data_IF_449239003789
#
_entry.id   IF_449239003789
#
_cell.length_a   1.000
_cell.length_b   1.000
_cell.length_c   1.000
_cell.angle_alpha   90.00
_cell.angle_beta   90.00
_cell.angle_gamma   90.00
#
_symmetry.space_group_name_H-M   'P 1'
#
loop_
_entity.id
_entity.type
_entity.pdbx_description
1 polymer ?
#
# COMPACT_ATOMS: atom_id res chain seq x y z
N UNK A 1 -1.41 -2.07 36.46
CA UNK A 1 -2.50 -3.00 37.54
C UNK A 1 -1.86 -4.10 37.30
N UNK A 2 -0.77 -4.64 38.06
CA UNK A 2 -0.36 -6.24 38.12
C UNK A 2 -0.93 -6.83 39.58
N UNK A 3 -1.16 -8.01 39.04
CA UNK A 3 -1.29 -8.70 39.79
C UNK A 3 -3.09 -9.99 39.30
N UNK A 4 -2.16 -11.34 38.61
CA UNK A 4 -3.13 -12.50 38.91
C UNK A 4 -2.26 -13.42 38.08
N UNK A 5 -1.14 -13.93 38.52
CA UNK A 5 -0.29 -15.31 37.98
C UNK A 5 -0.64 -16.39 39.10
N UNK A 6 -1.89 -17.20 39.03
CA UNK A 6 -1.87 -18.58 39.50
C UNK A 6 -3.41 -18.79 39.21
N UNK A 7 -3.32 -19.57 38.19
CA UNK A 7 -4.95 -21.11 37.97
C UNK A 7 -4.46 -20.56 36.25
N UNK A 8 -4.03 -21.81 35.62
CA UNK A 8 -4.49 -21.94 34.15
C UNK A 8 -3.72 -23.87 33.63
N UNK A 9 -3.84 -24.16 34.38
CA UNK A 9 -3.45 -25.79 34.12
C UNK A 9 -4.70 -26.22 33.19
N UNK A 10 -5.81 -25.50 33.69
CA UNK A 10 -6.97 -26.45 32.95
C UNK A 10 -7.39 -25.71 31.47
N UNK A 11 -7.38 -24.52 31.13
CA UNK A 11 -7.78 -24.11 29.94
C UNK A 11 -7.02 -23.95 28.40
N UNK A 12 -5.94 -24.37 28.70
CA UNK A 12 -4.79 -24.89 27.78
C UNK A 12 -5.43 -26.32 26.93
N UNK A 13 -5.93 -27.29 27.53
CA UNK A 13 -6.31 -28.34 27.29
C UNK A 13 -7.77 -28.15 26.37
N UNK A 14 -8.68 -27.21 27.26
CA UNK A 14 -9.85 -26.84 26.65
C UNK A 14 -9.94 -25.84 25.04
N UNK A 15 -8.94 -25.12 25.28
CA UNK A 15 -8.89 -24.35 24.16
C UNK A 15 -7.87 -25.00 22.88
N UNK A 16 -6.99 -25.99 23.24
CA UNK A 16 -6.84 -27.09 22.06
C UNK A 16 -7.50 -27.98 21.66
N UNK A 17 -8.37 -28.47 22.34
CA UNK A 17 -9.48 -29.83 21.82
C UNK A 17 -10.56 -28.73 21.40
N UNK A 18 -10.94 -27.23 21.09
CA UNK A 18 -11.77 -26.40 20.50
C UNK A 18 -11.66 -25.79 19.11
N UNK A 19 -9.78 -25.83 18.82
CA UNK A 19 -8.75 -24.97 18.09
C UNK A 19 -8.74 -26.48 17.25
N UNK A 20 -8.45 -27.43 17.86
CA UNK A 20 -8.44 -29.00 16.56
C UNK A 20 -10.43 -29.52 16.08
N UNK A 21 -10.85 -29.00 16.77
CA UNK A 21 -12.36 -29.38 16.10
C UNK A 21 -12.69 -28.04 15.12
N UNK A 22 -12.22 -27.09 15.00
CA UNK A 22 -12.23 -26.10 14.28
C UNK A 22 -11.79 -26.50 12.79
N UNK A 23 -10.57 -26.96 13.37
CA UNK A 23 -9.95 -27.39 12.06
C UNK A 23 -10.44 -28.07 11.32
N UNK A 24 -11.56 -29.55 12.12
CA UNK A 24 -11.43 -30.54 11.54
C UNK A 24 -12.80 -29.87 10.41
N UNK A 25 -13.40 -29.14 11.08
CA UNK A 25 -14.61 -28.49 10.62
C UNK A 25 -14.16 -27.64 9.47
N UNK A 26 -13.25 -26.70 9.30
CA UNK A 26 -12.21 -26.09 8.56
C UNK A 26 -12.42 -26.97 7.19
N UNK A 27 -11.22 -27.99 7.09
CA UNK A 27 -10.82 -29.37 6.42
C UNK A 27 -12.09 -29.91 5.80
N UNK A 28 -13.38 -30.46 6.42
CA UNK A 28 -14.59 -31.00 5.77
C UNK A 28 -15.65 -29.85 5.14
N UNK A 29 -15.43 -28.43 5.48
CA UNK A 29 -15.28 -27.00 4.63
C UNK A 29 -15.21 -27.44 3.41
N UNK A 30 -13.47 -27.25 2.95
CA UNK A 30 -12.77 -27.27 1.83
C UNK A 30 -13.27 -28.01 0.90
N UNK A 31 -13.35 -29.49 1.44
CA UNK A 31 -13.89 -31.12 0.97
C UNK A 31 -14.34 -30.59 0.38
N UNK A 32 -15.39 -30.10 0.74
CA UNK A 32 -17.11 -29.82 0.22
C UNK A 32 -16.71 -28.57 -0.80
N UNK A 33 -16.12 -28.24 -1.01
CA UNK A 33 -16.64 -26.87 -1.79
C UNK A 33 -15.58 -27.60 -2.71
N UNK A 34 -14.27 -28.60 -3.14
CA UNK A 34 -13.46 -29.39 -3.99
C UNK A 34 -14.50 -29.97 -4.51
N UNK A 35 -15.34 -30.50 -4.16
CA UNK A 35 -16.09 -31.42 -4.71
C UNK A 35 -17.18 -30.85 -5.42
N UNK A 36 -17.55 -29.63 -5.02
CA UNK A 36 -18.60 -28.79 -5.56
C UNK A 36 -18.08 -28.71 -6.98
N UNK A 37 -16.70 -28.14 -7.26
CA UNK A 37 -15.47 -27.41 -7.99
C UNK A 37 -15.50 -28.43 -9.27
N UNK A 38 -15.50 -30.24 -8.97
CA UNK A 38 -15.55 -31.30 -9.37
C UNK A 38 -16.55 -31.31 -10.02
N UNK A 39 -17.70 -31.03 -9.82
CA UNK A 39 -19.12 -31.40 -10.26
C UNK A 39 -18.79 -30.46 -11.43
N UNK A 40 -18.40 -29.01 -11.14
CA UNK A 40 -18.37 -28.13 -12.21
C UNK A 40 -17.76 -28.31 -13.60
N UNK A 41 -16.34 -29.01 -13.16
CA UNK A 41 -15.20 -28.90 -13.96
C UNK A 41 -15.89 -30.17 -14.72
N UNK A 42 -16.47 -31.10 -14.34
CA UNK A 42 -16.62 -32.37 -15.23
C UNK A 42 -16.39 -32.70 -16.93
N UNK A 43 -17.22 -32.19 -16.98
CA UNK A 43 -17.48 -32.68 -19.15
C UNK A 43 -16.78 -31.19 -19.78
N UNK A 44 -16.01 -30.04 -19.07
CA UNK A 44 -15.48 -29.05 -19.93
C UNK A 44 -13.84 -28.96 -19.84
N UNK A 45 -13.49 -29.34 -18.34
CA UNK A 45 -12.08 -28.92 -17.59
C UNK A 45 -11.35 -30.01 -17.26
N UNK A 46 -11.43 -31.63 -17.57
CA UNK A 46 -11.27 -32.62 -16.93
C UNK A 46 -9.48 -32.43 -15.97
N UNK A 47 -8.85 -31.69 -16.20
CA UNK A 47 -7.31 -31.08 -15.84
C UNK A 47 -7.83 -30.52 -14.17
N UNK A 48 -8.96 -29.59 -14.20
CA UNK A 48 -9.21 -29.47 -13.16
C UNK A 48 -9.74 -29.87 -12.15
N UNK A 49 -10.14 -31.25 -12.47
CA UNK A 49 -11.29 -32.41 -11.69
C UNK A 49 -10.23 -33.10 -11.22
N UNK A 50 -8.94 -33.62 -12.12
CA UNK A 50 -7.87 -34.15 -11.05
C UNK A 50 -7.17 -33.44 -10.31
N UNK A 51 -6.54 -32.12 -10.85
CA UNK A 51 -5.99 -31.49 -8.94
C UNK A 51 -7.19 -31.38 -7.95
N UNK A 52 -7.75 -30.93 -8.07
CA UNK A 52 -9.08 -31.01 -7.16
C UNK A 52 -9.96 -32.47 -6.23
N UNK A 53 -9.50 -33.32 -7.37
CA UNK A 53 -9.25 -34.88 -6.78
C UNK A 53 -8.11 -34.98 -6.11
N UNK A 54 -7.29 -35.02 -6.48
CA UNK A 54 -5.84 -34.94 -5.76
C UNK A 54 -5.80 -33.99 -4.53
N UNK A 55 -6.01 -32.76 -4.64
CA UNK A 55 -6.33 -32.01 -3.04
C UNK A 55 -6.89 -32.71 -2.71
N UNK A 56 -8.50 -33.23 -2.93
CA UNK A 56 -9.61 -33.88 -1.54
C UNK A 56 -8.45 -35.09 -0.83
N UNK A 57 -7.28 -35.71 -1.57
CA UNK A 57 -7.05 -36.97 -0.92
C UNK A 57 -5.93 -36.42 0.26
N UNK A 58 -5.46 -35.09 -0.19
CA UNK A 58 -4.21 -34.80 0.77
C UNK A 58 -5.44 -34.33 2.08
N UNK A 59 -6.53 -33.39 1.72
CA UNK A 59 -7.24 -33.09 2.89
C UNK A 59 -7.95 -34.11 3.75
N UNK A 60 -7.97 -34.91 3.17
CA UNK A 60 -8.58 -36.19 3.91
C UNK A 60 -7.43 -37.28 4.55
N UNK A 61 -5.75 -37.14 4.21
CA UNK A 61 -4.56 -37.68 5.10
C UNK A 61 -4.48 -36.69 6.24
N UNK A 62 -4.04 -35.45 6.10
CA UNK A 62 -4.17 -34.24 6.58
C UNK A 62 -5.61 -34.07 8.10
N UNK A 63 -6.10 -34.72 7.59
CA UNK A 63 -7.40 -34.40 8.47
C UNK A 63 -7.86 -35.84 9.41
N UNK A 64 -6.72 -36.96 9.07
CA UNK A 64 -6.49 -38.32 9.19
C UNK A 64 -5.52 -37.99 10.41
N UNK A 65 -4.31 -37.10 10.05
CA UNK A 65 -3.04 -37.24 10.70
C UNK A 65 -3.37 -36.03 12.11
N UNK A 66 -4.41 -35.26 11.88
CA UNK A 66 -4.97 -34.09 12.77
C UNK A 66 -5.06 -34.77 14.31
N UNK A 67 -4.10 -35.51 14.94
CA UNK A 67 -4.46 -36.01 16.62
C UNK A 67 -4.78 -34.82 17.11
N UNK A 68 -5.84 -33.71 17.23
CA UNK A 68 -5.78 -33.02 18.56
C UNK A 68 -5.22 -32.04 18.85
N UNK A 69 -4.13 -31.57 18.15
CA UNK A 69 -3.36 -30.32 18.83
C UNK A 69 -2.25 -29.56 17.98
N UNK A 70 -2.58 -29.79 16.60
CA UNK A 70 -1.93 -28.91 15.23
C UNK A 70 -2.67 -27.41 15.38
N UNK A 71 -2.10 -26.22 15.64
CA UNK A 71 -2.75 -25.26 14.92
C UNK A 71 -3.40 -25.27 13.69
N UNK A 72 -4.65 -24.51 12.87
CA UNK A 72 -5.07 -24.54 11.90
C UNK A 72 -4.36 -24.77 10.98
N UNK A 73 -2.89 -23.72 10.94
CA UNK A 73 -1.64 -23.03 9.94
C UNK A 73 -1.06 -24.27 9.76
N UNK A 74 -0.84 -24.55 10.87
CA UNK A 74 0.04 -25.63 10.85
C UNK A 74 -0.27 -27.19 10.17
N UNK A 75 -1.39 -27.34 10.51
CA UNK A 75 -2.17 -28.41 9.51
C UNK A 75 -2.31 -28.14 8.30
N UNK A 76 -2.42 -26.45 7.37
CA UNK A 76 -2.73 -26.29 6.15
C UNK A 76 -1.96 -26.10 5.73
N UNK A 77 -0.62 -25.50 5.95
CA UNK A 77 0.80 -25.09 5.39
C UNK A 77 1.04 -26.63 4.26
N UNK A 78 1.15 -27.99 4.85
CA UNK A 78 1.94 -28.55 3.53
C UNK A 78 0.74 -28.76 2.43
N UNK A 79 -0.52 -28.74 2.32
CA UNK A 79 -1.37 -29.17 1.55
C UNK A 79 -1.90 -27.70 0.66
N UNK A 80 -1.51 -26.81 1.43
CA UNK A 80 -1.97 -25.23 0.68
C UNK A 80 -1.59 -25.58 -0.87
N UNK A 81 -0.64 -25.37 -1.22
CA UNK A 81 -0.15 -25.97 -2.55
C UNK A 81 -0.66 -26.57 -3.50
N UNK A 82 -1.39 -27.96 -2.97
CA UNK A 82 -2.56 -28.56 -3.72
C UNK A 82 -3.43 -28.24 -3.75
N UNK A 83 -4.04 -27.51 -2.34
CA UNK A 83 -5.44 -27.23 -2.49
C UNK A 83 -5.44 -25.32 -3.19
N UNK A 84 -4.34 -25.15 -3.55
CA UNK A 84 -4.57 -23.81 -4.66
C UNK A 84 -4.07 -23.93 -5.84
N UNK A 85 -3.22 -24.85 -6.12
CA UNK A 85 -3.72 -25.42 -8.05
C UNK A 85 -4.19 -25.22 -8.70
N UNK A 86 -5.64 -25.90 -8.33
CA UNK A 86 -6.93 -25.89 -8.90
C UNK A 86 -7.58 -24.28 -9.03
N UNK A 87 -6.88 -23.20 -8.29
CA UNK A 87 -7.50 -21.70 -8.51
C UNK A 87 -6.63 -21.08 -9.69
N UNK A 88 -5.20 -21.55 -10.26
CA UNK A 88 -4.38 -21.13 -11.06
C UNK A 88 -5.08 -21.77 -12.73
N UNK A 89 -5.54 -22.99 -12.33
CA UNK A 89 -6.00 -23.49 -13.23
C UNK A 89 -7.94 -22.86 -13.74
N UNK A 90 -7.74 -22.78 -12.83
CA UNK A 90 -8.85 -22.29 -12.73
C UNK A 90 -9.21 -20.40 -13.50
N UNK A 91 -8.08 -19.62 -13.35
CA UNK A 91 -7.87 -18.34 -13.73
C UNK A 91 -7.62 -18.43 -15.23
N UNK A 92 -7.26 -19.44 -15.82
CA UNK A 92 -6.53 -19.85 -17.15
C UNK A 92 -8.01 -20.37 -17.84
N UNK A 93 -9.53 -20.39 -17.47
CA UNK A 93 -10.79 -20.96 -17.75
C UNK A 93 -11.53 -19.41 -18.24
N UNK A 94 -11.44 -18.90 -17.85
CA UNK A 94 -12.12 -17.52 -17.60
C UNK A 94 -13.52 -18.17 -17.45
N UNK A 95 -13.79 -18.77 -16.30
CA UNK A 95 -15.50 -19.31 -16.21
C UNK A 95 -16.08 -18.50 -15.60
N UNK A 96 -16.63 -17.45 -15.56
CA UNK A 96 -17.20 -16.60 -13.93
C UNK A 96 -17.45 -17.49 -12.72
N UNK A 97 -18.07 -18.75 -12.71
CA UNK A 97 -18.62 -20.02 -12.36
C UNK A 97 -17.62 -20.91 -11.50
N UNK A 98 -16.86 -20.98 -12.40
CA UNK A 98 -15.14 -21.35 -12.03
C UNK A 98 -14.59 -20.91 -11.06
N UNK A 99 -14.16 -19.94 -11.85
CA UNK A 99 -13.62 -18.64 -10.49
C UNK A 99 -13.76 -18.31 -9.37
N UNK A 100 -15.40 -18.07 -9.87
CA UNK A 100 -15.92 -17.46 -8.25
C UNK A 100 -15.27 -18.88 -7.23
N UNK A 101 -16.01 -19.74 -7.53
CA UNK A 101 -16.16 -20.96 -6.25
C UNK A 101 -14.43 -21.40 -6.23
N UNK A 102 -13.75 -21.23 -6.94
CA UNK A 102 -12.05 -21.31 -7.10
C UNK A 102 -11.53 -19.93 -6.12
N UNK A 103 -11.68 -18.77 -6.43
CA UNK A 103 -11.72 -17.73 -5.58
C UNK A 103 -12.24 -17.72 -4.00
N UNK A 104 -13.31 -18.29 -4.00
CA UNK A 104 -13.87 -18.47 -2.50
C UNK A 104 -12.95 -19.90 -1.31
N UNK A 105 -12.45 -20.71 -2.16
CA UNK A 105 -11.93 -21.78 -1.60
C UNK A 105 -10.39 -21.10 -0.86
N UNK A 106 -9.79 -20.19 -1.79
CA UNK A 106 -8.42 -19.33 -1.53
C UNK A 106 -9.15 -18.06 -0.42
N UNK A 107 -10.20 -17.66 -0.63
CA UNK A 107 -10.47 -16.97 0.71
C UNK A 107 -10.18 -17.50 2.00
N UNK A 108 -11.15 -18.78 1.77
CA UNK A 108 -11.21 -19.23 3.10
C UNK A 108 -9.87 -20.04 3.64
N UNK A 109 -8.82 -20.42 2.89
CA UNK A 109 -7.06 -20.83 2.88
C UNK A 109 -6.67 -19.94 3.61
N UNK A 110 -7.03 -18.52 2.86
CA UNK A 110 -6.26 -17.44 3.47
C UNK A 110 -6.97 -16.94 5.28
N UNK A 111 -7.72 -16.91 5.55
CA UNK A 111 -8.18 -16.63 6.63
C UNK A 111 -7.74 -17.64 7.61
N UNK A 112 -7.70 -18.78 7.15
CA UNK A 112 -6.92 -19.84 8.44
C UNK A 112 -5.99 -19.82 8.37
N UNK A 113 -4.87 -18.97 7.86
CA UNK A 113 -3.27 -19.24 7.74
C UNK A 113 -2.51 -20.11 6.79
N UNK A 114 -3.71 -20.35 6.44
CA UNK A 114 -2.78 -21.51 5.17
C UNK A 114 -2.07 -20.80 4.35
N UNK A 115 -1.80 -19.55 3.87
CA UNK A 115 -0.58 -19.23 2.84
C UNK A 115 0.61 -18.74 3.21
N UNK A 116 1.30 -19.53 4.65
CA UNK A 116 2.08 -18.56 5.68
C UNK A 116 3.75 -19.33 4.90
N UNK A 117 3.55 -20.40 4.40
CA UNK A 117 4.71 -20.55 4.23
C UNK A 117 5.13 -21.46 2.94
N UNK A 118 5.64 -21.63 1.99
CA UNK A 118 6.19 -22.53 0.61
C UNK A 118 6.39 -21.44 -0.95
N UNK A 119 6.24 -20.02 -0.80
CA UNK A 119 6.21 -19.32 -2.00
C UNK A 119 4.69 -19.40 -2.72
N UNK A 120 3.54 -20.11 -2.52
CA UNK A 120 1.71 -20.48 -2.57
C UNK A 120 1.91 -18.88 -3.20
N UNK A 121 1.79 -17.99 -2.05
CA UNK A 121 1.05 -16.98 -1.96
C UNK A 121 1.54 -16.29 -3.44
N UNK A 122 2.83 -16.82 -3.85
CA UNK A 122 3.20 -15.93 -5.25
C UNK A 122 2.55 -16.24 -6.12
N UNK A 123 1.78 -17.68 -6.06
CA UNK A 123 1.42 -18.40 -7.53
C UNK A 123 -0.26 -18.28 -7.05
N UNK A 124 -1.11 -17.24 -6.05
CA UNK A 124 -2.07 -17.19 -5.63
C UNK A 124 -2.08 -15.67 -6.71
N UNK A 125 -0.97 -14.69 -6.24
CA UNK A 125 -1.35 -13.31 -6.74
C UNK A 125 -1.13 -13.57 -8.39
N UNK A 126 0.04 -14.56 -8.58
CA UNK A 126 -0.18 -14.68 -10.21
C UNK A 126 -1.01 -14.82 -11.23
N UNK A 127 -2.43 -16.07 -10.24
CA UNK A 127 -3.81 -16.42 -10.40
C UNK A 127 -4.52 -14.75 -10.53
N UNK A 128 -4.50 -13.87 -9.87
CA UNK A 128 -4.98 -12.85 -9.24
C UNK A 128 -4.93 -11.88 -10.27
N UNK A 129 -3.48 -12.02 -10.95
CA UNK A 129 -3.16 -11.25 -12.32
C UNK A 129 -3.86 -11.20 -13.10
N UNK A 130 -3.74 -12.13 -13.56
CA UNK A 130 -4.39 -13.87 -14.57
C UNK A 130 -6.34 -13.32 -14.63
N UNK A 131 -6.58 -12.91 -13.71
CA UNK A 131 -8.07 -12.86 -14.08
C UNK A 131 -7.94 -11.26 -13.71
N UNK A 132 -7.57 -10.12 -12.90
CA UNK A 132 -7.44 -9.04 -13.98
C UNK A 132 -7.31 -8.95 -15.11
N UNK A 133 -6.52 -9.22 -15.85
CA UNK A 133 -6.11 -9.07 -17.35
C UNK A 133 -7.24 -9.81 -18.11
N UNK A 134 -8.09 -10.72 -17.83
CA UNK A 134 -9.49 -11.56 -18.41
C UNK A 134 -10.18 -10.11 -17.88
N UNK A 135 -10.45 -9.76 -17.23
CA UNK A 135 -11.88 -8.83 -16.85
C UNK A 135 -12.60 -9.88 -16.25
N UNK A 136 -12.29 -10.86 -15.40
CA UNK A 136 -13.32 -11.68 -14.69
C UNK A 136 -13.25 -11.59 -13.31
N UNK A 137 -14.79 -11.46 -12.55
CA UNK A 137 -15.02 -11.60 -11.59
C UNK A 137 -14.04 -10.08 -10.62
N UNK A 138 -13.96 -9.01 -11.04
CA UNK A 138 -13.02 -8.33 -10.65
C UNK A 138 -13.37 -7.50 -9.37
N UNK A 139 -14.34 -7.88 -8.82
CA UNK A 139 -14.93 -7.57 -7.33
C UNK A 139 -13.89 -8.76 -6.59
N UNK A 140 -14.06 -9.75 -6.76
CA UNK A 140 -13.90 -11.24 -6.26
C UNK A 140 -12.33 -11.10 -6.69
N UNK A 141 -11.61 -10.87 -7.19
CA UNK A 141 -9.87 -10.38 -7.47
C UNK A 141 -9.47 -9.33 -6.16
N UNK A 142 -10.20 -8.26 -6.11
CA UNK A 142 -9.85 -7.05 -5.13
C UNK A 142 -10.03 -7.87 -3.65
N UNK A 143 -11.65 -8.38 -3.30
CA UNK A 143 -11.73 -8.91 -1.83
C UNK A 143 -10.34 -9.94 -1.93
N UNK A 144 -10.14 -10.73 -2.81
CA UNK A 144 -9.39 -11.78 -2.57
C UNK A 144 -7.40 -11.41 -2.02
N UNK A 145 -7.57 -9.93 -3.10
CA UNK A 145 -5.73 -9.20 -2.72
C UNK A 145 -6.07 -8.45 -1.34
N UNK A 146 -7.33 -7.87 -0.92
CA UNK A 146 -6.99 -7.24 0.34
C UNK A 146 -6.94 -8.26 1.32
N UNK A 147 -7.85 -9.82 1.16
CA UNK A 147 -7.81 -10.20 2.23
C UNK A 147 -6.21 -10.84 2.63
N UNK A 148 -5.78 -11.65 1.41
CA UNK A 148 -4.28 -12.08 1.30
C UNK A 148 -3.21 -10.66 1.59
N UNK A 149 -3.42 -9.89 1.61
CA UNK A 149 -2.65 -8.36 2.00
C UNK A 149 -2.56 -8.55 3.19
N UNK A 150 -4.06 -8.10 3.77
CA UNK A 150 -3.95 -7.52 5.21
C UNK A 150 -3.92 -9.09 6.31
N UNK A 151 -3.87 -10.15 5.84
CA UNK A 151 -4.15 -11.46 7.05
C UNK A 151 -2.48 -11.83 6.70
N UNK A 152 -2.03 -11.80 5.73
CA UNK A 152 -0.53 -12.81 5.60
C UNK A 152 1.05 -11.42 5.48
N UNK A 153 1.27 -11.85 6.53
CA UNK A 153 2.77 -10.61 7.07
C UNK A 153 4.22 -11.74 5.21
N UNK A 154 3.66 -13.09 5.02
CA UNK A 154 4.87 -13.65 4.33
C UNK A 154 4.59 -13.20 2.92
N UNK A 155 3.70 -12.62 2.47
CA UNK A 155 3.66 -11.86 1.09
C UNK A 155 4.41 -10.71 1.47
N UNK A 156 5.40 -10.47 0.73
CA UNK A 156 6.53 -9.57 0.82
C UNK A 156 7.12 -9.36 -1.27
N UNK A 157 7.96 -8.10 -1.15
CA UNK A 157 9.40 -8.46 -2.15
C UNK A 157 7.71 -7.77 -3.65
N UNK A 158 8.51 -8.37 -4.52
CA UNK A 158 7.86 -8.50 -5.84
C UNK A 158 6.64 -9.11 -5.76
N UNK A 159 5.90 -9.85 -5.33
CA UNK A 159 4.71 -10.67 -5.28
C UNK A 159 3.74 -9.84 -4.29
N UNK A 160 4.27 -8.77 -3.21
CA UNK A 160 3.31 -7.89 -3.15
C UNK A 160 3.49 -6.22 -3.72
N UNK A 161 3.93 -6.42 -4.58
CA UNK A 161 4.34 -5.22 -5.79
C UNK A 161 3.32 -5.61 -6.51
N UNK A 162 3.42 -6.74 -7.50
CA UNK A 162 2.22 -7.43 -8.34
C UNK A 162 0.69 -7.42 -7.28
N UNK A 163 0.78 -7.51 -6.26
CA UNK A 163 -0.80 -7.85 -5.49
C UNK A 163 -1.40 -6.05 -5.88
N UNK A 164 -0.43 -5.23 -5.26
CA UNK A 164 -1.12 -3.77 -5.22
C UNK A 164 -0.82 -3.21 -6.60
N UNK A 165 -0.21 -3.44 -7.63
CA UNK A 165 -0.52 -3.43 -9.25
C UNK A 165 -1.23 -3.84 -9.68
N UNK A 166 -2.25 -4.95 -9.31
CA UNK A 166 -3.30 -5.87 -9.81
C UNK A 166 -4.90 -4.72 -9.29
N UNK A 167 -4.48 -4.06 -7.60
CA UNK A 167 -5.63 -3.19 -7.28
C UNK A 167 -5.89 -2.12 -7.91
N UNK A 168 -4.33 -1.29 -7.99
CA UNK A 168 -3.96 -0.07 -9.32
C UNK A 168 -4.92 -0.16 -10.37
N UNK A 169 -4.29 -0.82 -11.25
CA UNK A 169 -4.93 -1.47 -12.61
C UNK A 169 -6.55 -1.72 -12.55
N UNK A 170 -7.04 -2.25 -11.75
CA UNK A 170 -8.54 -2.48 -11.73
C UNK A 170 -9.14 -0.79 -11.31
N UNK A 171 -8.21 -0.43 -10.43
CA UNK A 171 -8.76 1.39 -10.12
C UNK A 171 -9.13 1.88 -11.77
N UNK A 172 -8.24 1.55 -12.73
CA UNK A 172 -8.38 2.56 -14.14
C UNK A 172 -9.34 2.07 -14.89
N UNK A 173 -9.99 0.97 -14.27
CA UNK A 173 -11.71 0.16 -15.39
C UNK A 173 -12.39 1.11 -15.40
N UNK A 174 -13.54 0.93 -16.33
CA UNK A 174 -14.26 1.32 -16.97
C UNK A 174 -15.70 1.38 -15.68
N UNK A 175 -15.51 0.39 -14.87
CA UNK A 175 -16.75 0.13 -14.45
C UNK A 175 -16.41 0.81 -13.15
N UNK A 176 -17.70 1.45 -12.86
CA UNK A 176 -17.64 2.66 -11.86
C UNK A 176 -17.39 2.12 -10.38
N UNK A 177 -18.12 0.38 -10.51
CA UNK A 177 -18.62 0.03 -9.04
C UNK A 177 -17.17 -0.66 -9.06
N UNK A 178 -16.02 -0.97 -10.02
CA UNK A 178 -15.09 -2.20 -9.57
C UNK A 178 -14.17 -0.86 -9.22
N UNK A 179 -13.90 0.35 -9.79
CA UNK A 179 -12.91 1.53 -9.70
C UNK A 179 -12.70 2.22 -8.71
N UNK A 180 -14.16 2.54 -7.84
CA UNK A 180 -14.42 2.94 -6.46
C UNK A 180 -13.91 1.95 -5.57
N UNK A 181 -14.39 0.42 -5.77
CA UNK A 181 -14.27 -0.39 -4.66
C UNK A 181 -12.62 -0.68 -5.11
N UNK A 182 -12.08 -0.56 -5.83
CA UNK A 182 -10.51 -0.34 -6.34
C UNK A 182 -9.44 0.50 -5.25
N UNK A 183 -10.52 2.19 -5.67
CA UNK A 183 -10.01 3.20 -4.50
C UNK A 183 -9.88 3.14 -3.26
N UNK A 184 -10.70 2.48 -2.83
CA UNK A 184 -10.91 1.93 -1.43
C UNK A 184 -9.50 0.73 -0.93
N UNK A 185 -9.79 0.00 -1.70
CA UNK A 185 -8.67 -1.23 -1.35
C UNK A 185 -7.75 -0.46 -1.36
N UNK A 186 -7.06 0.03 -2.31
CA UNK A 186 -5.75 0.27 -2.53
C UNK A 186 -5.12 1.58 -1.60
N UNK A 187 -6.07 2.33 -1.07
CA UNK A 187 -5.65 3.02 0.25
C UNK A 187 -5.73 2.39 2.00
N UNK A 188 -6.22 1.00 1.67
CA UNK A 188 -6.55 0.12 2.83
C UNK A 188 -5.40 -0.67 2.56
N UNK A 189 -4.70 -0.75 1.53
CA UNK A 189 -3.68 -1.71 1.33
C UNK A 189 -1.71 -0.88 1.62
N UNK A 190 -2.14 0.39 0.97
CA UNK A 190 -1.17 1.46 1.24
C UNK A 190 -0.85 1.30 2.54
N UNK A 191 -2.06 1.29 3.29
CA UNK A 191 -1.97 1.59 4.91
C UNK A 191 -1.39 0.27 5.66
N UNK A 192 -1.64 -0.70 5.80
CA UNK A 192 -1.42 -2.04 5.69
C UNK A 192 -0.28 -2.09 5.33
N UNK A 193 0.60 -1.84 4.52
CA UNK A 193 1.83 -2.27 4.08
C UNK A 193 2.86 -1.13 5.37
N UNK A 194 2.57 -0.05 5.47
CA UNK A 194 2.94 0.97 6.36
C UNK A 194 3.07 0.33 7.76
N UNK A 195 1.81 -0.23 8.28
CA UNK A 195 1.10 -0.66 9.15
C UNK A 195 2.12 -1.82 9.48
N UNK A 196 2.68 -3.22 8.60
CA UNK A 196 3.35 -4.11 8.89
C UNK A 196 5.03 -3.38 8.86
N UNK A 197 5.39 -2.41 8.16
CA UNK A 197 6.77 -1.72 9.22
C UNK A 197 6.78 -1.62 10.41
N UNK A 198 5.50 -0.71 10.78
CA UNK A 198 5.59 -0.56 11.88
C UNK A 198 5.64 -1.55 13.06
N UNK A 199 4.30 -2.55 13.11
CA UNK A 199 4.98 -4.30 13.70
C UNK A 199 6.24 -4.08 13.65
N UNK A 200 6.86 -4.64 12.36
CA UNK A 200 8.36 -5.14 12.17
C UNK A 200 9.03 -4.47 13.12
N UNK A 201 9.37 -2.98 12.86
CA UNK A 201 10.01 -2.08 14.06
C UNK A 201 9.25 -2.09 15.66
N UNK A 202 8.60 -2.45 15.94
CA UNK A 202 8.10 -3.05 17.24
C UNK A 202 8.55 -4.18 17.85
N UNK A 203 8.69 -5.24 16.95
CA UNK A 203 9.09 -6.26 17.01
C UNK A 203 10.73 -6.46 17.33
N UNK A 204 11.59 -5.57 16.44
CA UNK A 204 12.85 -4.91 16.46
C UNK A 204 13.04 -4.14 17.73
N UNK A 205 12.03 -3.29 18.07
CA UNK A 205 12.64 -2.79 19.58
C UNK A 205 12.45 -3.47 20.77
N UNK A 206 11.53 -4.75 20.53
CA UNK A 206 10.90 -5.57 21.54
C UNK A 206 12.66 -6.41 22.03
N UNK A 207 13.02 -7.01 20.74
CA UNK A 207 14.15 -7.76 20.85
C UNK A 207 15.45 -7.01 20.88
N UNK A 208 15.78 -5.88 20.86
CA UNK A 208 17.02 -4.92 21.12
C UNK A 208 16.92 -4.72 22.51
N UNK A 209 16.44 -5.23 23.68
CA UNK A 209 16.81 -4.49 24.88
C UNK A 209 18.20 -5.50 25.32
N UNK A 210 19.47 -5.45 24.30
CA UNK A 210 20.15 -6.78 24.99
C UNK A 210 21.18 -7.06 24.14
N UNK A 211 21.74 -6.50 23.13
CA UNK A 211 22.67 -6.58 22.07
C UNK A 211 23.00 -5.48 21.13
N UNK A 212 24.20 -5.41 21.41
CA UNK A 212 24.85 -4.13 20.86
C UNK A 212 24.92 -4.50 19.39
N UNK A 213 23.98 -3.54 18.19
CA UNK A 213 23.93 -4.48 16.69
C UNK A 213 24.48 -2.99 16.01
N UNK A 214 25.67 -3.69 15.13
CA UNK A 214 26.39 -2.78 14.03
C UNK A 214 25.56 -1.91 13.52
N UNK A 215 25.58 -0.45 14.05
CA UNK A 215 24.79 0.47 12.98
C UNK A 215 25.38 0.13 11.22
N UNK A 216 24.57 -0.44 10.32
CA UNK A 216 24.75 -0.47 8.97
C UNK A 216 25.15 0.94 8.85
N UNK A 217 26.27 1.37 8.36
CA UNK A 217 25.98 2.59 8.29
C UNK A 217 25.41 3.20 6.85
N UNK A 218 24.32 4.33 7.12
CA UNK A 218 23.77 4.82 6.77
C UNK A 218 24.47 5.53 5.40
N UNK A 219 24.73 5.41 3.96
CA UNK A 219 25.03 5.65 3.12
C UNK A 219 24.40 6.34 2.67
N UNK A 220 24.32 8.06 2.76
CA UNK A 220 23.47 8.70 1.95
C UNK A 220 23.42 8.45 0.59
N UNK A 221 24.95 8.81 0.00
CA UNK A 221 25.08 8.29 -1.23
C UNK A 221 24.05 7.03 -2.27
N UNK A 222 24.01 5.77 -1.49
CA UNK A 222 23.07 5.44 -1.85
C UNK A 222 21.45 5.31 -2.53
N UNK A 223 21.17 6.96 -1.56
CA UNK A 223 19.74 7.12 -1.55
C UNK A 223 19.80 8.13 -2.93
N UNK A 224 20.82 9.03 -3.10
CA UNK A 224 20.68 9.90 -4.19
C UNK A 224 20.15 9.59 -5.97
N UNK A 225 20.85 8.20 -6.10
CA UNK A 225 20.35 7.78 -7.22
C UNK A 225 19.07 6.60 -6.69
N UNK A 226 17.83 7.11 -7.09
CA UNK A 226 17.01 6.32 -7.25
C UNK A 226 17.16 4.48 -7.98
N UNK A 227 16.72 3.64 -6.97
CA UNK A 227 17.11 2.05 -7.03
C UNK A 227 15.62 1.79 -7.20
N UNK A 228 15.52 0.44 -7.93
CA UNK A 228 14.45 -0.38 -7.89
C UNK A 228 14.90 -1.29 -6.66
N UNK A 229 15.84 -1.50 -6.12
CA UNK A 229 15.92 -2.19 -4.77
C UNK A 229 16.53 -1.37 -3.53
N UNK A 230 15.99 -2.11 -2.59
CA UNK A 230 15.67 -1.07 -1.09
C UNK A 230 16.98 -1.20 -0.69
N UNK A 231 17.47 0.49 0.19
CA UNK A 231 18.34 0.16 1.09
C UNK A 231 18.60 -1.01 2.01
N UNK A 232 20.31 -1.75 2.29
CA UNK A 232 20.45 -2.74 3.31
C UNK A 232 20.20 -2.28 4.37
N UNK A 233 19.90 -1.30 5.09
CA UNK A 233 19.80 -1.06 6.19
C UNK A 233 18.32 -1.21 6.80
N UNK A 234 17.36 -1.13 5.89
CA UNK A 234 16.11 -1.98 6.31
C UNK A 234 15.59 -3.15 6.89
N UNK A 235 14.72 -3.71 7.61
CA UNK A 235 13.97 -5.04 7.53
C UNK A 235 13.29 -4.97 5.80
N UNK A 236 12.29 -6.44 6.24
CA UNK A 236 11.82 -6.57 4.75
C UNK A 236 10.56 -6.10 4.87
N UNK A 237 9.92 -5.24 6.27
CA UNK A 237 8.32 -4.89 5.85
C UNK A 237 8.97 -3.62 5.38
N UNK A 238 9.84 -2.62 6.04
CA UNK A 238 10.08 -1.80 6.16
C UNK A 238 10.83 -1.20 4.73
N UNK A 239 11.40 -2.12 3.98
CA UNK A 239 11.77 -2.14 2.59
C UNK A 239 10.68 -2.50 1.85
N UNK A 240 10.01 -3.35 1.69
CA UNK A 240 8.62 -3.09 0.57
C UNK A 240 7.87 -1.77 0.90
N UNK A 241 7.71 -0.97 2.21
CA UNK A 241 7.15 0.41 3.10
C UNK A 241 8.26 1.53 1.43
N UNK A 242 9.28 1.02 1.34
CA UNK A 242 10.47 2.29 1.29
C UNK A 242 9.95 2.13 -0.28
N UNK A 243 9.92 1.14 -1.29
CA UNK A 243 9.70 1.20 -2.37
C UNK A 243 8.62 1.27 -2.93
N UNK A 244 7.36 1.00 -1.85
CA UNK A 244 6.43 2.18 -2.19
C UNK A 244 6.33 3.30 -2.42
N UNK A 245 6.54 3.99 -1.52
CA UNK A 245 6.45 5.60 -1.07
C UNK A 245 7.70 6.22 -2.14
N UNK A 246 8.67 5.16 -2.65
CA UNK A 246 9.44 5.76 -3.75
C UNK A 246 8.76 5.85 -4.70
N UNK A 247 8.21 4.83 -5.15
CA UNK A 247 7.41 4.88 -6.70
C UNK A 247 5.86 5.79 -6.89
N UNK A 248 5.30 6.09 -5.36
CA UNK A 248 4.02 7.08 -5.09
C UNK A 248 4.59 8.09 -5.26
N UNK A 249 6.11 8.59 -5.58
CA UNK A 249 6.85 10.16 -5.59
C UNK A 249 6.85 9.96 -6.90
N UNK A 250 7.42 9.15 -7.44
CA UNK A 250 7.64 8.69 -9.09
C UNK A 250 6.23 9.17 -9.79
N UNK A 251 5.56 8.36 -9.38
CA UNK A 251 3.92 8.15 -10.34
C UNK A 251 3.60 9.56 -9.88
N UNK A 252 3.50 10.54 -8.72
CA UNK A 252 2.79 11.46 -9.11
C UNK A 252 3.46 12.69 -9.94
N UNK A 253 4.82 12.52 -10.00
CA UNK A 253 5.52 13.08 -10.81
C UNK A 253 4.94 12.93 -12.69
N UNK A 254 4.28 11.94 -12.54
CA UNK A 254 4.71 10.93 -14.05
C UNK A 254 5.78 10.32 -14.69
N UNK A 255 6.90 10.17 -13.72
CA UNK A 255 7.07 9.32 -13.83
C UNK A 255 7.06 7.64 -14.13
N UNK A 256 8.01 6.97 -14.53
CA UNK A 256 7.50 5.41 -14.25
C UNK A 256 7.89 4.50 -12.92
N UNK A 257 7.17 3.85 -12.23
CA UNK A 257 7.68 3.36 -11.21
C UNK A 257 8.57 2.23 -11.51
N UNK A 258 9.59 2.03 -10.26
CA UNK A 258 10.61 1.13 -10.14
C UNK A 258 10.03 -0.38 -10.00
N UNK A 259 9.42 -0.20 -8.85
CA UNK A 259 8.84 -1.61 -8.22
C UNK A 259 7.75 -1.93 -8.47
N UNK A 260 6.57 -1.11 -8.91
CA UNK A 260 4.83 -1.01 -9.25
C UNK A 260 5.03 -1.71 -10.58
N UNK A 261 5.72 -2.55 -11.04
CA UNK A 261 6.16 -3.10 -12.62
C UNK A 261 4.91 -3.57 -13.20
N UNK A 262 4.15 -3.09 -14.11
CA UNK A 262 3.37 -2.99 -14.97
C UNK A 262 2.38 -2.51 -14.74
N UNK A 263 1.91 -0.87 -13.65
CA UNK A 263 1.66 0.15 -14.25
C UNK A 263 2.31 0.72 -14.70
N UNK A 264 1.31 1.56 -15.61
CA UNK A 264 1.44 2.76 -16.44
C UNK A 264 0.39 3.90 -16.52
N UNK A 265 -0.48 4.23 -15.69
CA UNK A 265 -1.46 5.32 -15.74
C UNK A 265 -1.25 5.13 -13.92
N UNK A 266 -1.22 6.94 -13.75
CA UNK A 266 -1.86 7.20 -11.97
C UNK A 266 -2.07 8.44 -12.15
N UNK A 267 -3.82 8.93 -11.77
CA UNK A 267 -3.99 10.08 -11.70
C UNK A 267 -3.31 11.17 -10.88
N UNK A 268 -2.59 12.04 -11.05
CA UNK A 268 -2.41 12.53 -10.02
C UNK A 268 -3.00 13.21 -8.41
N UNK A 269 -4.31 13.28 -8.46
CA UNK A 269 -4.99 13.89 -7.64
C UNK A 269 -5.41 12.55 -6.51
N UNK A 270 -5.21 10.74 -7.11
CA UNK A 270 -4.84 10.17 -5.76
C UNK A 270 -3.89 9.78 -5.82
N UNK A 271 -2.75 9.58 -6.38
CA UNK A 271 -1.24 9.62 -5.89
C UNK A 271 -1.57 10.95 -4.74
N UNK A 272 -1.31 12.12 -4.78
CA UNK A 272 -1.55 13.23 -3.91
C UNK A 272 -2.06 12.82 -2.44
N UNK A 273 -3.72 12.31 -3.14
CA UNK A 273 -4.09 11.38 -1.70
C UNK A 273 -3.71 10.50 -1.07
N UNK A 274 -3.10 9.76 -1.56
CA UNK A 274 -2.16 8.75 -0.85
C UNK A 274 -0.68 9.07 -0.13
N UNK A 275 -0.05 9.98 -0.83
CA UNK A 275 1.04 10.51 -0.37
C UNK A 275 0.21 11.38 0.98
N UNK A 276 -0.43 12.17 1.16
CA UNK A 276 -1.01 12.66 2.25
C UNK A 276 -1.71 11.54 3.16
N UNK A 277 -2.20 10.77 2.99
CA UNK A 277 -2.64 9.70 3.59
C UNK A 277 -1.23 9.25 4.55
N UNK A 278 -0.35 8.77 3.62
CA UNK A 278 1.15 8.45 4.46
C UNK A 278 1.51 9.31 5.51
N UNK A 279 1.84 10.44 4.54
CA UNK A 279 2.26 11.29 5.44
C UNK A 279 1.57 11.73 6.63
N UNK A 280 0.30 11.73 7.03
CA UNK A 280 -0.48 12.16 7.52
C UNK A 280 -0.85 11.01 8.95
N UNK A 281 -0.69 9.79 8.52
CA UNK A 281 -1.25 9.06 9.35
C UNK A 281 0.12 8.01 10.02
N UNK A 282 1.11 8.36 9.36
CA UNK A 282 2.69 7.51 9.69
C UNK A 282 3.91 8.21 9.90
N UNK A 283 3.32 9.77 11.05
CA UNK A 283 4.36 10.57 10.77
C UNK A 283 6.15 10.19 11.39
N UNK A 284 5.96 8.89 12.43
CA UNK A 284 6.88 8.23 13.53
C UNK A 284 7.82 7.91 12.28
N UNK A 285 7.72 6.94 11.22
CA UNK A 285 8.21 6.51 9.91
C UNK A 285 9.35 7.31 9.87
N UNK A 286 9.09 8.78 9.27
CA UNK A 286 9.82 9.48 9.00
C UNK A 286 11.27 10.19 9.84
N UNK A 287 10.47 9.73 10.92
CA UNK A 287 11.95 10.44 12.29
C UNK A 287 12.77 9.10 12.68
N UNK A 288 12.01 7.54 12.53
CA UNK A 288 12.83 7.31 12.78
C UNK A 288 13.38 6.60 11.79
N UNK A 289 13.44 6.58 10.68
CA UNK A 289 14.13 5.83 9.66
C UNK A 289 14.72 6.84 8.86
N UNK A 290 16.30 6.94 8.54
CA UNK A 290 16.97 8.11 8.15
C UNK A 290 16.44 8.29 6.69
N UNK A 291 16.18 6.75 5.84
CA UNK A 291 15.98 6.81 4.33
C UNK A 291 14.60 7.33 4.08
N UNK A 292 13.82 7.35 4.87
CA UNK A 292 12.49 7.76 4.68
C UNK A 292 12.59 9.78 4.67
N UNK A 293 13.25 9.53 5.78
CA UNK A 293 13.61 11.45 6.01
C UNK A 293 13.68 11.89 4.74
N UNK A 294 15.24 11.25 4.52
CA UNK A 294 16.26 11.67 2.69
C UNK A 294 14.88 11.57 1.86
N UNK A 295 14.11 10.78 1.31
CA UNK A 295 12.87 10.41 0.51
C UNK A 295 11.97 12.07 1.02
N UNK A 296 11.24 11.79 2.15
CA UNK A 296 10.94 13.41 2.36
C UNK A 296 11.19 14.64 1.84
N UNK A 297 12.48 14.69 2.34
CA UNK A 297 13.12 15.97 2.02
C UNK A 297 13.97 16.21 0.37
N UNK A 298 14.04 15.23 0.10
CA UNK A 298 14.76 15.25 -1.45
C UNK A 298 14.05 15.36 -2.53
N UNK A 299 12.81 14.43 -2.03
CA UNK A 299 11.69 13.77 -3.52
C UNK A 299 10.33 14.49 -3.35
N UNK A 300 10.14 14.33 -1.65
CA UNK A 300 8.67 15.31 -1.60
C UNK A 300 8.53 16.32 -1.54
N UNK A 301 9.42 16.84 -1.03
CA UNK A 301 9.66 18.46 -0.97
C UNK A 301 10.27 19.14 -2.68
N UNK A 302 10.79 18.45 -3.42
CA UNK A 302 11.07 18.63 -4.50
C UNK A 302 9.69 18.67 -5.77
N UNK A 303 8.86 17.61 -5.08
CA UNK A 303 7.81 17.32 -6.38
C UNK A 303 6.52 18.37 -5.71
N UNK A 304 6.70 18.82 -4.44
CA UNK A 304 5.40 19.88 -4.25
C UNK A 304 5.83 21.09 -5.04
N UNK A 305 7.25 21.17 -4.52
CA UNK A 305 7.46 22.53 -5.36
C UNK A 305 7.79 22.73 -6.64
N UNK A 306 7.44 21.33 -7.63
CA UNK A 306 7.57 21.61 -9.17
C UNK A 306 6.43 21.67 -9.71
N UNK A 307 5.29 20.94 -8.47
CA UNK A 307 3.89 21.10 -9.13
C UNK A 307 3.10 22.42 -8.77
N UNK A 308 3.38 23.28 -7.95
CA UNK A 308 3.20 24.26 -7.41
C UNK A 308 3.91 25.63 -8.59
N UNK A 309 4.71 25.16 -9.42
CA UNK A 309 5.32 25.60 -10.33
C UNK A 309 4.58 25.99 -11.54
N UNK A 310 4.33 27.15 -11.78
CA UNK A 310 3.20 27.41 -13.47
C UNK A 310 4.12 26.64 -14.75
N UNK A 311 5.36 26.28 -14.55
CA UNK A 311 6.59 25.52 -15.85
C UNK A 311 6.08 24.27 -16.30
N UNK A 312 5.18 23.78 -15.64
CA UNK A 312 4.77 22.12 -15.82
C UNK A 312 3.77 22.17 -17.43
N UNK A 313 4.47 22.20 -18.24
CA UNK A 313 3.09 22.03 -19.66
C UNK A 313 2.50 20.63 -19.16
N UNK A 314 1.42 21.00 -18.82
CA UNK A 314 0.36 19.75 -18.43
C UNK A 314 0.57 18.77 -19.69
N UNK A 315 1.58 17.46 -19.75
CA UNK A 315 2.01 16.39 -21.04
C UNK A 315 0.45 15.19 -20.73
N UNK A 316 -0.63 15.84 -21.65
CA UNK A 316 -1.66 15.41 -22.04
C UNK A 316 -1.84 13.67 -21.46
N UNK A 317 -2.69 13.98 -20.57
CA UNK A 317 -3.11 12.81 -20.70
C UNK A 317 -4.92 11.96 -20.55
N UNK A 318 -5.40 13.57 -21.17
CA UNK A 318 -6.42 13.05 -22.03
C UNK A 318 -6.58 13.69 -23.64
N UNK A 319 -6.65 12.72 -24.03
CA UNK A 319 -7.38 12.33 -25.86
C UNK A 319 -6.49 13.01 -26.66
N UNK A 320 -6.13 11.63 -27.92
CA UNK A 320 -5.12 12.32 -28.75
C UNK A 320 -6.80 12.80 -29.96
N UNK A 321 -5.66 13.60 -30.64
CA UNK A 321 -5.51 13.58 -32.08
C UNK A 321 -4.92 14.76 -32.61
N UNK A 322 -4.46 14.34 -33.67
CA UNK A 322 -3.32 15.22 -34.46
C UNK A 322 -4.03 16.59 -34.51
N UNK A 323 -3.26 17.28 -34.72
CA UNK A 323 -3.29 18.18 -36.02
C UNK A 323 -2.41 19.82 -36.06
N UNK A 324 -1.67 19.93 -36.71
CA UNK A 324 -0.48 21.15 -36.96
C UNK A 324 -0.64 22.31 -36.61
N UNK A 325 0.58 23.05 -36.06
CA UNK A 325 0.81 24.53 -35.79
C UNK A 325 -0.08 25.97 -35.32
N UNK A 326 0.59 26.43 -34.92
CA UNK A 326 0.35 28.26 -34.70
C UNK A 326 0.12 28.33 -33.30
N UNK A 327 1.11 29.37 -32.91
CA UNK A 327 1.16 30.23 -31.71
C UNK A 327 0.19 31.34 -31.33
N UNK A 328 -0.30 30.54 -30.39
CA UNK A 328 -1.40 31.82 -29.70
C UNK A 328 -1.54 31.18 -28.10
N UNK A 329 -1.47 32.12 -27.04
CA UNK A 329 -1.28 31.69 -25.48
C UNK A 329 -2.15 30.72 -25.25
N UNK A 330 -1.78 29.43 -25.28
CA UNK A 330 -3.29 28.59 -24.75
C UNK A 330 -4.02 28.87 -23.42
N UNK A 331 -5.25 28.26 -22.50
CA UNK A 331 -5.44 28.68 -21.85
C UNK A 331 -5.57 27.70 -20.76
N UNK A 332 -3.97 27.00 -20.76
CA UNK A 332 -3.56 25.81 -20.02
C UNK A 332 -3.02 26.28 -18.85
N UNK A 333 -2.06 27.94 -18.93
CA UNK A 333 -1.26 28.14 -17.74
C UNK A 333 -2.31 28.28 -16.67
N UNK A 334 -3.23 27.90 -16.55
CA UNK A 334 -4.61 28.10 -15.24
C UNK A 334 -3.81 27.03 -13.92
N UNK A 335 -3.41 27.16 -12.61
CA UNK A 335 -3.80 25.95 -11.79
C UNK A 335 -5.14 25.22 -11.69
N UNK A 336 -4.92 23.78 -11.42
CA UNK A 336 -6.08 22.82 -11.61
C UNK A 336 -6.58 22.71 -9.88
N UNK A 337 -7.40 23.36 -10.05
CA UNK A 337 -8.18 23.56 -7.95
C UNK A 337 -7.71 21.93 -7.67
N UNK A 338 -8.67 20.47 -8.02
CA UNK A 338 -7.89 19.84 -7.37
C UNK A 338 -6.86 18.76 -6.83
N UNK A 339 -5.93 19.59 -7.65
CA UNK A 339 -4.25 19.28 -7.52
C UNK A 339 -3.95 20.38 -6.32
N UNK A 340 -4.05 21.72 -7.03
CA UNK A 340 -3.74 22.69 -5.54
C UNK A 340 -4.38 22.14 -4.16
N UNK A 341 -5.26 21.99 -4.28
CA UNK A 341 -5.97 21.99 -2.95
C UNK A 341 -5.75 20.49 -1.98
N UNK A 342 -4.84 19.66 -2.72
CA UNK A 342 -4.56 19.02 -2.28
C UNK A 342 -2.72 18.88 -1.65
N UNK A 343 -2.45 19.71 -2.71
CA UNK A 343 -0.62 19.96 -2.59
C UNK A 343 -0.78 20.91 -1.44
N UNK A 344 -2.22 22.12 -1.19
CA UNK A 344 -1.89 22.65 -0.10
C UNK A 344 -1.55 22.20 1.09
N UNK A 345 -2.50 21.42 1.18
CA UNK A 345 -3.09 20.03 2.14
C UNK A 345 -2.22 19.21 2.59
N UNK A 346 -1.26 18.73 1.41
CA UNK A 346 0.57 18.15 1.47
C UNK A 346 1.18 19.08 2.23
N UNK A 347 1.29 20.31 2.13
CA UNK A 347 2.18 21.64 2.42
C UNK A 347 1.37 21.70 4.22
N UNK A 348 0.75 21.74 4.36
CA UNK A 348 -0.03 21.91 5.43
C UNK A 348 0.81 20.91 6.50
N UNK A 349 0.24 19.65 5.91
CA UNK A 349 0.61 17.92 6.87
C UNK A 349 2.39 18.34 6.57
N UNK A 350 2.95 18.81 5.65
CA UNK A 350 4.43 18.58 6.05
C UNK A 350 5.06 19.96 6.80
N UNK A 351 4.46 21.05 7.37
CA UNK A 351 4.83 22.21 7.76
C UNK A 351 3.96 21.53 9.57
N UNK A 352 2.92 20.57 9.49
CA UNK A 352 2.53 20.72 10.61
C UNK A 352 3.33 19.71 11.34
N UNK A 353 3.59 18.21 10.62
CA UNK A 353 4.48 17.36 11.06
C UNK A 353 5.88 16.85 11.40
N UNK A 354 6.20 17.54 10.19
CA UNK A 354 7.67 17.20 9.93
C UNK A 354 8.92 18.84 9.78
N UNK A 355 8.26 19.98 10.49
CA UNK A 355 8.78 20.60 10.70
C UNK A 355 10.26 20.78 11.10
N UNK A 356 10.80 20.00 12.35
CA UNK A 356 12.00 19.70 12.59
C UNK A 356 13.25 18.91 11.88
N UNK A 357 12.43 18.22 10.49
CA UNK A 357 13.24 17.81 9.85
C UNK A 357 13.73 18.58 8.46
N UNK A 358 12.40 19.78 8.53
CA UNK A 358 12.11 20.20 6.97
C UNK A 358 12.09 21.49 6.99
N UNK A 359 13.08 22.31 7.40
CA UNK A 359 13.05 23.58 8.45
C UNK A 359 13.37 24.36 6.96
N UNK A 360 14.39 24.20 6.54
CA UNK A 360 14.62 24.86 4.85
C UNK A 360 14.02 24.83 4.11
N UNK A 361 12.90 23.46 3.84
CA UNK A 361 11.92 23.39 2.72
C UNK A 361 10.95 24.10 3.22
N UNK A 362 10.65 24.02 4.58
CA UNK A 362 9.01 24.67 5.56
C UNK A 362 9.42 26.42 4.56
N UNK A 363 10.34 26.83 5.23
CA UNK A 363 10.98 27.83 4.39
C UNK A 363 10.49 28.76 3.53
N UNK A 364 10.51 27.80 2.36
CA UNK A 364 9.93 28.09 0.94
C UNK A 364 9.04 27.76 0.80
N UNK A 365 8.10 26.50 1.60
CA UNK A 365 6.54 26.87 1.28
C UNK A 365 5.95 27.90 2.29
N UNK A 366 6.00 28.30 3.32
CA UNK A 366 5.54 29.47 3.93
C UNK A 366 5.66 30.53 2.69
N UNK A 367 6.58 31.35 2.45
CA UNK A 367 7.06 31.96 1.36
C UNK A 367 6.01 31.60 0.50
N UNK A 368 6.05 30.27 -0.52
CA UNK A 368 5.03 30.44 -1.42
C UNK A 368 3.83 30.52 -1.11
N UNK A 369 3.18 30.30 0.19
CA UNK A 369 2.02 30.75 0.70
C UNK A 369 1.55 32.35 0.83
N UNK A 370 2.52 32.63 1.36
CA UNK A 370 2.98 34.09 1.65
C UNK A 370 2.37 34.54 0.03
N UNK A 371 3.73 34.19 -0.70
CA UNK A 371 2.93 35.00 -2.73
C UNK A 371 1.70 34.64 -3.36
N UNK A 372 1.38 33.18 -2.29
CA UNK A 372 -0.03 32.70 -2.97
C UNK A 372 -1.42 33.88 -2.67
N UNK A 373 -0.91 34.88 -1.27
CA UNK A 373 -1.87 35.87 -1.03
C UNK A 373 -1.53 37.39 -1.69
N UNK A 374 -0.49 37.58 -2.75
CA UNK A 374 -0.49 38.72 -3.58
C UNK A 374 -1.19 39.20 -4.23
N UNK A 375 -1.87 40.31 -4.86
CA UNK A 375 -2.71 40.58 -5.36
C UNK A 375 -2.53 40.96 -7.12
N UNK A 376 -3.11 40.25 -7.41
CA UNK A 376 -3.16 40.50 -9.24
C UNK A 376 -2.51 39.55 -10.10
N UNK A 377 -2.13 38.06 -9.70
CA UNK A 377 -0.92 37.74 -11.16
C UNK A 377 -2.05 36.02 -10.46
N UNK A 378 -3.35 35.71 -9.24
CA UNK A 378 -3.53 34.39 -9.17
C UNK A 378 -5.40 34.07 -9.23
N UNK A 379 -6.03 33.60 -9.11
CA UNK A 379 -7.15 33.14 -9.02
C UNK A 379 -7.57 33.28 -7.86
N UNK A 380 -8.90 33.96 -7.19
CA UNK A 380 -9.38 34.46 -5.83
C UNK A 380 -9.31 33.17 -5.27
N UNK A 381 -9.84 31.91 -5.61
CA UNK A 381 -9.94 30.87 -4.50
C UNK A 381 -8.60 30.05 -4.20
N UNK A 382 -7.31 30.20 -5.33
CA UNK A 382 -5.87 30.02 -4.85
C UNK A 382 -6.04 30.78 -3.36
N UNK A 383 -6.16 32.06 -3.86
CA UNK A 383 -5.65 33.04 -2.19
C UNK A 383 -6.70 32.78 -1.20
N UNK A 384 -7.79 32.14 -1.26
CA UNK A 384 -8.98 31.58 -0.04
C UNK A 384 -8.12 30.20 0.32
N UNK A 385 -7.46 29.76 -0.43
CA UNK A 385 -7.08 27.87 0.17
C UNK A 385 -5.60 28.32 0.83
N UNK A 386 -5.10 29.26 0.62
CA UNK A 386 -3.31 29.44 1.06
C UNK A 386 -3.91 30.20 2.16
N UNK A 387 -4.69 30.87 2.60
CA UNK A 387 -5.61 31.80 3.64
C UNK A 387 -5.79 31.04 4.84
N UNK A 388 -6.39 29.77 4.16
CA UNK A 388 -7.02 28.64 5.01
C UNK A 388 -5.79 28.09 5.63
N UNK A 389 -4.80 27.34 4.98
CA UNK A 389 -4.03 27.20 5.36
C UNK A 389 -2.91 28.15 6.33
N UNK A 390 -3.04 29.36 5.93
CA UNK A 390 -1.90 29.78 6.90
C UNK A 390 -3.02 29.83 8.51
N UNK A 391 -3.97 30.45 8.36
CA UNK A 391 -4.66 30.32 9.54
C UNK A 391 -4.98 28.89 10.11
N UNK A 392 -4.61 27.92 9.78
CA UNK A 392 -4.44 25.98 10.04
C UNK A 392 -2.98 26.85 10.98
N UNK A 393 -2.33 27.13 10.67
CA UNK A 393 -0.89 27.49 10.79
C UNK A 393 -0.81 28.69 11.77
N UNK A 394 -1.30 29.65 11.79
CA UNK A 394 -1.22 30.52 13.03
C UNK A 394 -1.70 30.46 14.21
N UNK A 395 -3.19 28.99 13.87
CA UNK A 395 -3.66 28.53 15.48
C UNK A 395 -3.19 27.99 16.21
N UNK A 396 -2.03 27.74 15.80
CA UNK A 396 -0.98 26.32 16.83
C UNK A 396 0.00 27.42 17.15
N UNK A 397 0.35 27.43 18.67
CA UNK A 397 1.15 28.34 19.26
C UNK A 397 2.82 27.94 19.18
N UNK A 398 2.71 26.70 19.05
CA UNK A 398 4.02 25.68 19.05
C UNK A 398 4.79 26.26 17.44
N UNK A 399 4.38 25.72 16.44
CA UNK A 399 4.79 25.98 15.60
C UNK A 399 5.11 27.71 15.19
N UNK A 400 4.09 28.90 15.35
CA UNK A 400 4.34 30.15 15.71
C UNK A 400 5.63 30.47 16.06
N UNK A 401 6.34 29.76 17.39
CA UNK A 401 6.98 30.09 18.10
C UNK A 401 8.51 29.03 17.54
N UNK A 402 8.37 28.36 16.70
CA UNK A 402 9.31 27.74 16.09
C UNK A 402 9.61 28.64 15.19
N UNK A 403 8.72 28.88 13.54
CA UNK A 403 8.84 30.12 13.11
C UNK A 403 9.67 31.54 13.39
N UNK A 404 9.18 31.94 14.11
CA UNK A 404 9.74 33.47 14.97
C UNK A 404 11.39 33.05 15.14
N UNK A 405 11.20 32.06 16.08
CA UNK A 405 12.67 31.67 16.33
C UNK A 405 13.88 31.38 15.25
N UNK A 406 13.64 30.36 14.63
CA UNK A 406 14.25 29.98 13.25
C UNK A 406 14.37 31.21 11.98
N UNK A 407 13.41 31.65 11.41
CA UNK A 407 13.02 32.42 10.73
C UNK A 407 13.46 34.13 10.96
N UNK A 408 12.10 34.60 11.69
CA UNK A 408 12.12 35.70 11.82
C UNK A 408 13.33 36.58 12.45
N UNK A 409 13.61 35.76 13.58
CA UNK A 409 15.07 36.13 14.53
C UNK A 409 16.34 36.19 13.47
N UNK A 410 16.16 35.44 12.47
CA UNK A 410 17.42 34.92 11.64
C UNK A 410 18.23 36.78 10.23
N UNK A 411 18.75 36.94 10.49
CA UNK A 411 19.09 38.04 9.65
C UNK A 411 18.66 37.62 8.30
N UNK A 412 19.29 36.35 7.74
CA UNK A 412 19.68 36.17 6.82
C UNK A 412 18.33 35.45 6.22
N UNK A 413 17.19 34.73 7.03
CA UNK A 413 15.93 34.18 6.61
C UNK A 413 15.20 35.40 6.23
N UNK A 414 13.87 34.34 5.49
CA UNK A 414 12.95 35.34 5.33
C UNK A 414 11.67 35.92 6.26
N UNK A 415 11.52 36.75 6.44
CA UNK A 415 11.02 37.26 7.37
C UNK A 415 8.96 36.83 6.71
N UNK A 416 8.66 35.97 7.83
CA UNK A 416 7.06 35.62 7.62
C UNK A 416 5.97 35.94 8.45
N UNK A 417 5.99 36.78 9.64
CA UNK A 417 5.10 37.16 10.27
C UNK A 417 5.46 38.66 10.26
N UNK A 418 6.54 39.85 9.78
CA UNK A 418 6.35 40.99 9.81
C UNK A 418 5.46 41.61 8.54
#
# INVERSE_FOLDING_TARGET
MAALVAADGSTAATVGSSEGAATLKLLETLQTDLRTLCLQTKKRFPHIRESSEEAIMQLRGAAAACGGSSSTSAALAPIAPHVLHPLLQAAHTKDPKIVQASLGLVQKVIVSGGVVEGGCGGHVVEALWLLMEGGVEELKVLQTVTLLVTTNTAIAGENLAKALVVCLRLHFTKDAVVANTASATVRQLVSAVMERMVAEDRQAASSHSGSDVDSKAFDVEELKTLRPTPPKTLGPAAADAFLLFQDLVQLVNADQPMWLVGLTEMTRTFGLDLLESVLTMFPQIFYKHPEFGYLLKERVCALVIQLFSPNIKYRAQHTGSGALATSAPQPHDKPYFPITMRLLRLVAALIHHYYPLLITQCEIFLSLLVKFLECGERPEWQRCLALEVLHNLATQPALLLQFTQHYDCNPHSTNIFQ
#
